data_IF_059730425753
#
_entry.id   IF_059730425753
#
_cell.length_a   1.000
_cell.length_b   1.000
_cell.length_c   1.000
_cell.angle_alpha   90.00
_cell.angle_beta   90.00
_cell.angle_gamma   90.00
#
_symmetry.space_group_name_H-M   'P 1'
#
loop_
_entity.id
_entity.type
_entity.pdbx_description
1 polymer ?
#
# COMPACT_ATOMS: atom_id res chain seq x y z
N UNK A 1 2.98 14.04 -35.30
CA UNK A 1 4.16 13.76 -35.02
C UNK A 1 5.30 12.94 -34.97
N UNK A 2 6.15 12.96 -35.70
CA UNK A 2 7.44 11.54 -35.64
C UNK A 2 8.80 11.72 -35.16
N UNK A 3 9.45 11.04 -35.33
CA UNK A 3 10.94 11.46 -35.12
C UNK A 3 11.71 12.49 -35.95
N UNK A 4 11.31 13.23 -37.22
CA UNK A 4 11.82 13.90 -37.96
C UNK A 4 11.12 15.60 -37.62
N UNK A 5 10.46 15.55 -36.75
CA UNK A 5 10.05 16.64 -35.83
C UNK A 5 9.96 17.08 -34.72
N UNK A 6 11.21 15.84 -33.99
CA UNK A 6 11.73 16.03 -32.63
C UNK A 6 12.81 16.92 -32.20
N UNK A 7 13.35 17.71 -33.20
CA UNK A 7 14.27 18.99 -32.58
C UNK A 7 13.56 20.18 -33.13
N UNK A 8 12.50 19.88 -33.88
CA UNK A 8 11.58 21.45 -34.12
C UNK A 8 10.34 21.29 -32.94
N UNK A 9 9.70 20.20 -32.50
CA UNK A 9 8.98 20.39 -31.89
C UNK A 9 9.79 20.64 -30.54
N UNK A 10 10.92 20.27 -29.91
CA UNK A 10 11.95 20.51 -28.63
C UNK A 10 11.95 22.92 -28.88
N UNK A 11 12.30 22.89 -29.87
CA UNK A 11 12.57 24.48 -30.34
C UNK A 11 11.22 25.14 -30.16
N UNK A 12 10.23 24.77 -30.78
CA UNK A 12 9.14 24.82 -30.51
C UNK A 12 8.33 25.09 -28.81
N UNK A 13 9.23 24.44 -28.27
CA UNK A 13 8.55 24.40 -26.19
C UNK A 13 9.47 24.88 -25.95
N UNK A 14 10.60 25.32 -25.91
CA UNK A 14 11.53 26.41 -25.77
C UNK A 14 11.28 27.72 -25.93
N UNK A 15 11.06 28.02 -27.10
CA UNK A 15 10.29 29.41 -28.00
C UNK A 15 8.69 29.80 -26.81
N UNK A 16 8.36 28.30 -27.15
CA UNK A 16 6.68 28.90 -26.12
C UNK A 16 7.17 28.93 -24.37
N UNK A 17 8.01 28.19 -23.77
CA UNK A 17 8.31 28.69 -22.41
C UNK A 17 8.74 29.73 -22.39
N UNK A 18 9.50 30.28 -23.03
CA UNK A 18 10.22 32.43 -22.47
C UNK A 18 9.26 33.03 -22.93
N UNK A 19 7.88 32.42 -23.78
CA UNK A 19 6.69 33.90 -24.02
C UNK A 19 5.80 33.54 -22.80
N UNK A 20 5.68 32.60 -21.95
CA UNK A 20 5.10 32.40 -21.04
C UNK A 20 5.68 32.93 -19.56
N UNK A 21 4.41 34.03 -19.36
CA UNK A 21 5.12 34.58 -17.98
C UNK A 21 5.51 33.13 -16.78
N UNK A 22 6.60 33.57 -16.03
CA UNK A 22 7.25 32.69 -14.98
C UNK A 22 6.55 32.29 -14.04
N UNK A 23 5.51 32.89 -13.95
CA UNK A 23 4.89 32.35 -12.41
C UNK A 23 3.62 31.76 -13.09
N UNK A 24 3.30 31.46 -14.42
CA UNK A 24 2.44 30.58 -15.27
C UNK A 24 3.73 28.91 -15.21
N UNK A 25 2.36 28.21 -14.71
CA UNK A 25 3.01 26.60 -14.95
C UNK A 25 2.64 26.23 -16.85
N UNK A 26 3.80 25.16 -17.44
CA UNK A 26 3.78 24.75 -18.65
C UNK A 26 4.59 23.52 -18.35
N UNK A 27 3.38 22.44 -18.88
CA UNK A 27 3.45 21.13 -18.43
C UNK A 27 2.74 20.50 -19.97
N UNK A 28 4.34 19.45 -20.49
CA UNK A 28 4.39 18.69 -21.31
C UNK A 28 3.79 17.77 -21.12
N UNK A 29 2.80 16.83 -21.74
CA UNK A 29 2.46 15.50 -22.05
C UNK A 29 3.33 14.66 -23.13
N UNK A 30 3.98 13.56 -22.52
CA UNK A 30 4.63 12.56 -23.08
C UNK A 30 4.30 11.20 -23.52
N UNK A 31 4.47 10.76 -24.28
CA UNK A 31 3.99 9.39 -24.49
C UNK A 31 5.20 8.25 -23.82
N UNK A 32 4.23 7.42 -23.26
CA UNK A 32 5.46 6.38 -22.68
C UNK A 32 5.73 5.69 -23.36
N UNK A 33 7.14 5.30 -23.12
CA UNK A 33 8.27 4.42 -24.07
C UNK A 33 9.04 3.48 -23.04
N UNK A 34 8.67 2.42 -22.21
CA UNK A 34 9.36 1.39 -21.64
C UNK A 34 10.52 0.70 -22.55
N UNK A 35 9.51 0.80 -23.91
CA UNK A 35 10.73 0.22 -24.54
C UNK A 35 12.10 0.79 -25.58
N UNK A 36 11.92 2.06 -24.90
CA UNK A 36 12.79 2.74 -25.59
C UNK A 36 12.85 3.26 -27.35
N UNK A 37 11.41 3.28 -28.16
CA UNK A 37 11.38 3.62 -29.54
C UNK A 37 11.77 4.91 -29.83
N UNK A 38 12.68 4.70 -30.74
CA UNK A 38 12.83 6.09 -31.48
C UNK A 38 12.69 6.65 -32.45
N UNK A 39 11.30 5.87 -32.98
CA UNK A 39 10.96 6.26 -34.37
C UNK A 39 9.66 5.79 -34.36
N UNK A 40 8.71 6.56 -35.10
CA UNK A 40 6.86 7.12 -35.34
C UNK A 40 6.39 8.01 -34.03
N UNK A 41 5.57 8.28 -33.59
CA UNK A 41 4.98 9.03 -32.59
C UNK A 41 5.60 8.88 -31.33
N UNK A 42 6.21 8.19 -30.76
CA UNK A 42 7.40 7.93 -28.96
C UNK A 42 8.76 8.36 -29.78
N UNK A 43 8.85 8.55 -30.89
CA UNK A 43 10.19 8.91 -31.57
C UNK A 43 10.28 10.46 -31.72
N UNK A 44 9.23 10.96 -31.50
CA UNK A 44 9.23 12.81 -31.50
C UNK A 44 9.39 13.04 -30.01
N UNK A 45 9.47 12.71 -29.16
CA UNK A 45 9.97 13.03 -27.76
C UNK A 45 11.36 12.63 -27.47
N UNK A 46 12.27 14.24 -27.61
CA UNK A 46 13.12 13.92 -26.64
C UNK A 46 12.82 14.40 -25.38
N UNK A 47 12.90 13.38 -24.49
CA UNK A 47 12.58 13.78 -23.07
C UNK A 47 13.73 15.16 -22.15
N UNK A 48 15.09 14.62 -22.14
CA UNK A 48 15.71 15.03 -21.88
C UNK A 48 15.81 16.85 -22.30
N UNK A 49 15.53 17.52 -23.57
CA UNK A 49 15.63 17.99 -24.32
C UNK A 49 14.24 18.92 -24.02
N UNK A 50 13.60 18.40 -23.89
CA UNK A 50 11.53 19.44 -23.08
C UNK A 50 11.95 19.15 -21.72
N UNK A 51 12.63 18.38 -20.85
CA UNK A 51 13.04 18.74 -19.59
C UNK A 51 13.59 20.08 -19.41
N UNK A 52 14.42 20.14 -19.81
CA UNK A 52 15.19 21.06 -20.15
C UNK A 52 14.89 22.51 -20.62
N UNK A 53 13.59 22.36 -21.84
CA UNK A 53 12.59 23.28 -22.57
C UNK A 53 11.68 24.13 -21.17
N UNK A 54 11.77 23.24 -20.02
CA UNK A 54 10.62 23.62 -18.58
C UNK A 54 11.35 24.46 -17.87
N UNK A 55 11.56 25.84 -17.43
CA UNK A 55 12.85 26.47 -16.41
C UNK A 55 11.63 26.83 -15.58
N UNK A 56 10.30 26.49 -15.46
CA UNK A 56 9.73 27.26 -14.73
C UNK A 56 10.04 26.55 -13.53
N UNK A 57 9.56 27.14 -11.99
CA UNK A 57 9.81 26.02 -10.54
C UNK A 57 8.60 25.35 -10.28
N UNK A 58 7.73 25.43 -11.29
CA UNK A 58 6.42 24.55 -11.39
C UNK A 58 6.03 23.63 -12.42
N UNK A 59 7.05 23.79 -13.90
CA UNK A 59 6.56 23.12 -15.10
C UNK A 59 6.86 21.46 -14.72
N UNK A 60 6.22 20.70 -15.54
CA UNK A 60 6.81 19.53 -15.75
C UNK A 60 6.42 18.26 -16.76
N UNK A 61 7.01 17.47 -17.06
CA UNK A 61 6.41 16.54 -17.64
C UNK A 61 5.16 15.25 -17.61
N UNK A 62 4.07 15.41 -18.26
CA UNK A 62 2.74 14.56 -17.98
C UNK A 62 2.71 13.23 -18.83
N UNK A 63 3.81 12.01 -17.98
CA UNK A 63 4.08 11.23 -18.82
C UNK A 63 2.76 10.26 -18.93
N UNK A 64 2.34 9.91 -20.05
CA UNK A 64 0.93 9.18 -20.46
C UNK A 64 1.27 7.80 -20.25
N UNK A 65 1.39 7.10 -18.71
CA UNK A 65 1.79 5.70 -18.97
C UNK A 65 0.27 4.72 -18.75
N UNK A 66 -0.02 5.03 -20.08
CA UNK A 66 -0.95 4.25 -19.63
C UNK A 66 -1.68 3.94 -21.76
N UNK A 67 -2.52 2.93 -22.27
CA UNK A 67 -2.52 2.69 -23.40
C UNK A 67 -1.57 1.97 -23.83
N UNK A 68 -1.28 1.37 -22.94
CA UNK A 68 -0.08 -0.51 -23.22
C UNK A 68 -0.76 -1.13 -24.34
N UNK A 69 -1.77 -1.62 -23.96
CA UNK A 69 -3.37 -1.96 -25.05
C UNK A 69 -4.22 -0.80 -25.42
N UNK A 70 -4.46 -0.74 -26.52
CA UNK A 70 -4.96 0.39 -27.36
C UNK A 70 -6.09 -0.43 -28.19
N UNK A 71 -6.77 0.67 -28.82
CA UNK A 71 -7.86 0.81 -29.77
C UNK A 71 -7.58 -0.12 -30.91
N UNK A 72 -8.01 -1.74 -31.21
CA UNK A 72 -7.53 -1.99 -32.35
C UNK A 72 -5.88 -2.65 -32.11
N UNK A 73 -5.60 -2.95 -30.56
CA UNK A 73 -4.25 -3.11 -30.36
C UNK A 73 -5.12 -4.88 -29.76
N UNK A 74 -4.03 -5.63 -29.28
CA UNK A 74 -4.54 -7.24 -28.77
C UNK A 74 -4.88 -6.85 -27.52
N UNK A 75 -5.70 -7.99 -26.78
CA UNK A 75 -6.25 -7.76 -25.37
C UNK A 75 -5.12 -7.50 -24.68
N UNK A 76 -5.68 -6.76 -23.88
CA UNK A 76 -4.39 -6.68 -22.46
C UNK A 76 -4.96 -5.71 -21.23
N UNK A 77 -3.85 -5.84 -20.86
CA UNK A 77 -4.62 -3.98 -19.67
C UNK A 77 -3.76 -2.85 -20.28
N UNK A 78 -4.64 -1.92 -19.64
CA UNK A 78 -4.56 -0.79 -20.20
C UNK A 78 -2.97 0.13 -19.60
N UNK A 79 -2.86 -0.33 -18.47
CA UNK A 79 -1.43 0.12 -17.92
C UNK A 79 -0.99 -1.18 -16.79
N UNK A 80 -0.21 -2.26 -17.07
CA UNK A 80 0.41 -3.13 -16.65
C UNK A 80 1.01 -2.17 -15.36
N UNK A 81 1.10 -2.98 -13.91
CA UNK A 81 2.42 -2.60 -13.30
C UNK A 81 4.17 -2.23 -13.59
N UNK A 82 4.12 -3.16 -14.20
CA UNK A 82 5.58 -3.60 -15.13
C UNK A 82 6.01 -2.37 -16.26
N UNK A 83 4.81 -2.69 -16.70
CA UNK A 83 5.08 -1.23 -18.30
C UNK A 83 4.77 0.53 -17.17
N UNK A 84 4.01 0.58 -16.61
CA UNK A 84 4.06 1.51 -15.73
C UNK A 84 4.92 1.77 -14.87
N UNK A 85 5.89 0.93 -14.50
CA UNK A 85 7.28 1.38 -13.77
C UNK A 85 8.45 1.38 -14.71
N UNK A 86 8.94 0.59 -16.02
CA UNK A 86 9.74 0.64 -16.83
C UNK A 86 9.66 1.85 -17.61
N UNK A 87 8.18 2.53 -17.53
CA UNK A 87 8.09 3.72 -18.03
C UNK A 87 8.54 4.97 -17.56
N UNK A 88 8.66 4.86 -16.13
CA UNK A 88 9.32 5.47 -14.81
C UNK A 88 10.43 5.31 -15.28
N UNK A 89 11.40 4.18 -14.98
CA UNK A 89 13.04 4.00 -15.24
C UNK A 89 13.23 4.51 -16.84
N UNK A 90 12.33 4.63 -17.73
CA UNK A 90 12.72 5.12 -18.82
C UNK A 90 13.56 6.46 -19.14
N UNK A 91 12.62 7.37 -18.44
CA UNK A 91 12.21 8.92 -17.73
C UNK A 91 13.45 9.10 -17.32
N UNK A 92 13.56 8.57 -16.13
CA UNK A 92 14.74 8.86 -15.38
C UNK A 92 15.93 8.75 -16.24
N UNK A 93 15.88 7.40 -17.04
CA UNK A 93 17.14 6.90 -17.65
C UNK A 93 17.50 7.99 -18.77
N UNK A 94 16.30 9.31 -18.84
CA UNK A 94 16.97 10.51 -19.96
C UNK A 94 17.66 11.16 -19.09
N UNK A 95 17.45 11.28 -17.84
CA UNK A 95 18.08 12.51 -17.24
C UNK A 95 16.87 13.39 -17.28
N UNK A 96 15.36 13.40 -17.15
CA UNK A 96 14.52 13.74 -16.51
C UNK A 96 14.77 13.79 -14.67
N UNK A 97 14.78 14.86 -14.21
CA UNK A 97 14.44 14.90 -12.59
C UNK A 97 13.36 14.67 -12.43
N UNK A 98 13.21 13.80 -11.13
CA UNK A 98 12.00 13.28 -10.76
C UNK A 98 10.68 14.16 -10.21
N UNK A 99 11.16 15.09 -9.79
CA UNK A 99 10.56 16.46 -9.37
C UNK A 99 9.84 17.29 -10.23
N UNK A 100 10.23 16.71 -11.61
CA UNK A 100 9.68 17.23 -13.15
C UNK A 100 8.59 16.30 -13.78
N UNK A 101 8.23 14.73 -12.84
CA UNK A 101 7.96 13.76 -13.57
C UNK A 101 6.38 13.70 -12.71
N UNK A 102 5.86 14.11 -13.55
CA UNK A 102 3.62 13.69 -12.98
C UNK A 102 3.53 12.46 -14.36
N UNK A 103 3.71 11.39 -13.16
CA UNK A 103 2.73 10.02 -13.65
C UNK A 103 1.44 10.12 -14.05
N UNK A 104 0.95 9.46 -15.27
CA UNK A 104 -0.60 9.48 -16.17
C UNK A 104 -0.85 7.92 -15.40
N UNK A 105 -2.12 7.81 -15.06
CA UNK A 105 -2.52 6.88 -14.62
C UNK A 105 -3.79 7.01 -15.49
N UNK A 106 -4.44 5.53 -16.04
CA UNK A 106 -5.83 5.65 -16.40
C UNK A 106 -6.97 5.61 -15.44
N UNK A 107 -7.85 5.90 -15.75
CA UNK A 107 -9.56 6.46 -15.03
C UNK A 107 -10.59 5.59 -15.66
N UNK A 108 -10.24 4.70 -16.77
CA UNK A 108 -10.74 3.70 -17.63
C UNK A 108 -10.19 2.49 -17.80
N UNK A 109 -10.53 1.33 -18.28
CA UNK A 109 -11.21 0.30 -18.97
C UNK A 109 -10.97 0.47 -20.43
N UNK A 110 -10.71 -0.97 -20.99
CA UNK A 110 -10.81 -0.63 -22.66
C UNK A 110 -11.54 -2.36 -22.45
N UNK A 111 -12.59 -2.71 -23.60
CA UNK A 111 -13.28 -3.96 -23.78
C UNK A 111 -12.70 -4.21 -25.49
N UNK A 112 -12.55 -6.00 -25.29
CA UNK A 112 -12.85 -7.12 -25.95
C UNK A 112 -13.92 -8.17 -26.47
N UNK A 113 -14.31 -8.39 -27.69
CA UNK A 113 -15.16 -9.30 -27.64
C UNK A 113 -14.46 -10.35 -28.72
N UNK A 114 -15.13 -12.14 -28.31
CA UNK A 114 -14.49 -12.73 -29.39
C UNK A 114 -15.47 -12.82 -30.24
N UNK A 115 -14.93 -12.46 -31.59
CA UNK A 115 -16.23 -12.23 -33.33
C UNK A 115 -17.06 -11.41 -33.38
N UNK A 116 -16.39 -10.45 -32.47
CA UNK A 116 -16.79 -8.76 -32.46
C UNK A 116 -16.56 -8.13 -32.85
N UNK A 117 -16.86 -6.39 -32.86
CA UNK A 117 -16.70 -5.41 -33.55
C UNK A 117 -15.86 -4.39 -32.43
N UNK A 118 -15.91 -5.10 -31.09
CA UNK A 118 -15.26 -4.45 -29.81
C UNK A 118 -13.65 -4.88 -30.06
N UNK A 119 -13.33 -4.36 -30.02
CA UNK A 119 -11.53 -4.33 -29.94
C UNK A 119 -10.67 -2.89 -29.68
N UNK A 120 -10.62 -3.31 -28.20
CA UNK A 120 -10.03 -2.46 -27.06
C UNK A 120 -11.15 -1.23 -26.72
N UNK A 121 -12.06 -0.60 -27.02
CA UNK A 121 -13.51 -0.36 -27.39
C UNK A 121 -12.66 0.79 -26.07
N UNK A 122 -12.86 1.85 -25.00
CA UNK A 122 -12.38 2.63 -24.02
C UNK A 122 -14.07 2.71 -23.05
N UNK A 123 -13.75 1.83 -21.79
CA UNK A 123 -15.09 2.24 -21.32
C UNK A 123 -15.06 2.77 -19.80
N UNK A 124 -15.87 3.93 -19.19
CA UNK A 124 -15.73 3.70 -17.74
C UNK A 124 -16.01 2.71 -16.99
N UNK A 125 -15.50 3.32 -15.55
CA UNK A 125 -16.11 2.28 -14.63
C UNK A 125 -17.58 2.21 -14.41
N UNK A 126 -18.15 3.29 -14.64
CA UNK A 126 -19.53 3.77 -14.49
C UNK A 126 -20.07 2.41 -15.58
N UNK A 127 -19.58 2.43 -16.69
CA UNK A 127 -19.88 1.27 -17.39
C UNK A 127 -19.56 0.12 -17.06
N UNK A 128 -18.03 -0.15 -16.55
CA UNK A 128 -18.08 -1.43 -16.45
C UNK A 128 -19.00 -2.14 -14.82
N UNK A 129 -19.22 -1.47 -14.31
CA UNK A 129 -20.04 -1.27 -12.86
C UNK A 129 -21.35 -1.91 -13.13
N UNK A 130 -22.27 -1.52 -14.77
CA UNK A 130 -23.75 -1.20 -15.30
C UNK A 130 -23.72 -2.57 -15.62
N UNK A 131 -22.78 -3.39 -16.38
CA UNK A 131 -22.19 -4.27 -17.45
C UNK A 131 -22.10 -5.34 -16.49
N UNK A 132 -21.06 -5.17 -14.90
CA UNK A 132 -21.07 -6.68 -14.15
C UNK A 132 -22.63 -6.69 -13.47
N UNK A 133 -23.24 -5.31 -13.35
CA UNK A 133 -25.03 -5.35 -12.70
C UNK A 133 -25.83 -6.55 -13.67
N UNK A 134 -26.11 -5.70 -15.00
CA UNK A 134 -26.73 -6.77 -15.91
C UNK A 134 -26.56 -7.85 -16.51
N UNK A 135 -24.96 -8.08 -16.59
CA UNK A 135 -24.37 -9.84 -17.00
C UNK A 135 -24.08 -10.13 -15.63
N UNK A 136 -24.30 -10.47 -14.14
CA UNK A 136 -24.09 -10.45 -13.24
C UNK A 136 -23.97 -12.06 -12.87
N UNK A 137 -24.54 -12.74 -13.71
CA UNK A 137 -25.02 -14.02 -13.85
C UNK A 137 -23.73 -14.97 -14.46
N UNK A 138 -22.67 -13.98 -15.56
CA UNK A 138 -21.86 -14.56 -16.20
C UNK A 138 -20.69 -13.79 -15.81
N UNK A 139 -20.82 -12.56 -15.52
CA UNK A 139 -19.55 -11.76 -14.75
C UNK A 139 -18.50 -12.21 -13.90
N UNK A 140 -17.59 -12.34 -14.03
CA UNK A 140 -16.06 -12.45 -13.13
C UNK A 140 -15.48 -11.77 -13.02
N UNK A 141 -14.77 -10.62 -12.19
CA UNK A 141 -13.77 -10.33 -12.05
C UNK A 141 -12.69 -11.23 -11.69
N UNK A 142 -11.38 -11.32 -12.11
CA UNK A 142 -10.31 -11.87 -11.82
C UNK A 142 -8.89 -10.74 -11.31
N UNK A 143 -7.64 -11.20 -10.72
CA UNK A 143 -6.91 -10.47 -10.81
C UNK A 143 -5.62 -11.10 -11.40
N UNK A 144 -5.22 -10.26 -12.30
CA UNK A 144 -3.92 -11.17 -13.29
C UNK A 144 -2.50 -10.97 -12.36
N UNK A 145 -2.01 -12.19 -11.45
CA UNK A 145 -0.65 -11.90 -10.76
C UNK A 145 0.36 -11.27 -11.55
N UNK A 146 0.63 -11.19 -12.88
CA UNK A 146 1.63 -11.32 -13.75
C UNK A 146 1.38 -9.73 -14.32
N UNK A 147 0.65 -8.79 -14.74
CA UNK A 147 0.72 -7.82 -15.31
C UNK A 147 -0.13 -6.45 -13.91
N UNK A 148 -0.46 -7.38 -12.64
CA UNK A 148 -0.54 -6.90 -11.50
C UNK A 148 -1.92 -5.71 -11.65
N UNK A 149 -3.13 -6.87 -12.38
CA UNK A 149 -4.31 -5.71 -13.22
C UNK A 149 -5.17 -6.54 -13.43
N UNK A 150 -7.14 -6.15 -12.92
CA UNK A 150 -8.15 -6.61 -12.73
C UNK A 150 -8.07 -7.35 -14.35
N UNK A 151 -9.30 -7.81 -14.36
CA UNK A 151 -9.89 -8.47 -15.49
C UNK A 151 -10.99 -8.83 -15.18
N UNK A 152 -12.44 -8.16 -15.92
CA UNK A 152 -13.38 -8.82 -16.22
C UNK A 152 -14.01 -9.58 -17.33
N UNK A 153 -14.44 -10.59 -17.26
CA UNK A 153 -14.84 -11.46 -18.39
C UNK A 153 -16.28 -12.07 -18.09
N UNK A 154 -17.39 -11.74 -19.26
CA UNK A 154 -18.81 -11.97 -18.96
C UNK A 154 -19.14 -12.50 -20.24
N UNK A 155 -20.13 -13.22 -20.23
CA UNK A 155 -20.68 -13.68 -21.47
C UNK A 155 -22.17 -13.16 -21.88
N UNK A 156 -22.83 -12.27 -22.59
CA UNK A 156 -23.67 -12.06 -23.60
C UNK A 156 -24.77 -13.10 -23.48
N UNK A 157 -25.68 -13.88 -22.94
CA UNK A 157 -26.26 -14.59 -23.93
C UNK A 157 -27.58 -14.09 -25.12
N UNK A 158 -27.70 -14.94 -26.24
CA UNK A 158 -29.18 -14.82 -27.02
C UNK A 158 -30.33 -14.28 -25.74
N UNK A 159 -30.99 -13.45 -26.08
CA UNK A 159 -32.33 -12.91 -25.25
C UNK A 159 -31.94 -11.93 -24.06
N UNK A 160 -30.18 -11.99 -23.60
CA UNK A 160 -30.33 -11.21 -22.35
C UNK A 160 -30.51 -9.37 -23.06
N UNK A 161 -30.95 -8.40 -22.69
CA UNK A 161 -30.65 -6.95 -22.41
C UNK A 161 -29.52 -6.64 -23.36
N UNK A 162 -29.30 -5.99 -24.09
CA UNK A 162 -28.28 -5.42 -24.54
C UNK A 162 -27.96 -4.51 -24.04
N UNK A 163 -26.31 -3.81 -24.34
CA UNK A 163 -25.67 -2.70 -23.93
C UNK A 163 -25.17 -2.01 -24.66
N UNK A 164 -25.00 -0.34 -24.24
CA UNK A 164 -24.59 0.17 -25.83
C UNK A 164 -23.13 0.76 -25.34
N UNK A 165 -22.28 0.82 -25.92
CA UNK A 165 -20.77 1.23 -25.84
C UNK A 165 -20.54 1.91 -26.95
N UNK A 166 -19.98 3.03 -26.55
CA UNK A 166 -19.21 3.87 -27.73
C UNK A 166 -20.02 3.76 -29.09
N UNK A 167 -21.36 3.60 -28.93
CA UNK A 167 -22.56 4.04 -30.48
C UNK A 167 -22.71 2.33 -31.15
N UNK A 168 -22.12 1.33 -29.73
CA UNK A 168 -22.36 0.61 -30.65
C UNK A 168 -22.78 -0.60 -29.81
N UNK A 169 -23.95 -1.68 -29.99
CA UNK A 169 -24.56 -2.91 -28.99
C UNK A 169 -23.76 -3.93 -28.83
N UNK A 170 -23.90 -4.26 -27.57
CA UNK A 170 -23.11 -5.73 -27.42
C UNK A 170 -24.47 -6.90 -28.10
N UNK A 171 -23.69 -7.43 -28.66
CA UNK A 171 -25.00 -8.93 -29.61
C UNK A 171 -23.72 -10.23 -28.65
N UNK A 172 -24.90 -11.12 -28.86
CA UNK A 172 -24.20 -12.45 -27.51
C UNK A 172 -22.90 -12.87 -28.10
N UNK A 173 -22.29 -13.25 -27.17
CA UNK A 173 -20.50 -13.33 -26.96
C UNK A 173 -19.92 -13.08 -26.06
N UNK A 174 -18.69 -13.24 -25.68
CA UNK A 174 -17.87 -13.27 -24.48
C UNK A 174 -17.13 -12.00 -24.75
N UNK A 175 -17.14 -11.40 -23.56
CA UNK A 175 -15.96 -9.80 -23.72
C UNK A 175 -15.36 -10.25 -22.40
N UNK A 176 -13.96 -9.18 -22.58
CA UNK A 176 -13.23 -9.17 -21.68
C UNK A 176 -12.74 -7.78 -21.53
N UNK A 177 -13.07 -7.14 -20.21
CA UNK A 177 -12.58 -6.07 -20.12
C UNK A 177 -11.38 -5.48 -18.83
N UNK A 178 -10.32 -5.02 -19.37
CA UNK A 178 -9.24 -4.87 -18.40
C UNK A 178 -9.39 -3.44 -18.23
N UNK A 179 -9.05 -3.23 -16.68
CA UNK A 179 -9.36 -2.20 -16.41
C UNK A 179 -8.56 -1.60 -14.86
N UNK A 180 -8.75 -0.78 -14.26
CA UNK A 180 -7.53 -0.40 -12.94
C UNK A 180 -8.86 -0.78 -11.90
N UNK A 181 -8.52 -1.24 -10.79
CA UNK A 181 -9.37 -1.39 -9.35
C UNK A 181 -8.33 -1.05 -8.10
N UNK A 182 -8.91 -1.03 -6.94
CA UNK A 182 -8.48 -0.49 -6.00
C UNK A 182 -7.15 -0.81 -5.58
N UNK A 183 -6.62 -2.17 -5.40
CA UNK A 183 -5.40 -3.45 -5.54
C UNK A 183 -4.66 -2.66 -6.81
N UNK A 184 -4.66 -2.55 -7.67
CA UNK A 184 -3.92 -2.07 -8.81
C UNK A 184 -3.42 -0.77 -9.47
N UNK A 185 -4.25 0.40 -8.56
CA UNK A 185 -4.31 2.12 -8.42
C UNK A 185 -3.14 2.19 -6.89
N UNK A 186 -3.20 1.31 -6.07
CA UNK A 186 -2.52 1.19 -4.92
C UNK A 186 -1.31 1.25 -5.43
N UNK A 187 -0.65 0.16 -6.04
CA UNK A 187 0.28 -0.51 -6.48
C UNK A 187 1.23 0.89 -6.92
N UNK A 188 0.86 1.30 -8.29
CA UNK A 188 0.93 2.34 -9.38
C UNK A 188 1.34 3.65 -8.57
N UNK A 189 0.49 3.87 -7.64
CA UNK A 189 0.66 5.10 -6.77
C UNK A 189 2.03 5.21 -5.48
N UNK A 190 2.14 4.16 -5.41
CA UNK A 190 3.38 3.88 -4.30
C UNK A 190 4.53 3.87 -5.64
N UNK A 191 4.31 3.45 -6.64
CA UNK A 191 6.24 3.89 -7.68
C UNK A 191 5.89 5.24 -7.92
N UNK A 192 4.90 6.28 -7.30
CA UNK A 192 5.06 7.87 -6.87
C UNK A 192 5.93 8.12 -6.42
N UNK A 193 6.14 7.49 -5.01
CA UNK A 193 6.60 7.83 -3.67
C UNK A 193 8.07 7.01 -4.01
N UNK A 194 8.32 5.40 -4.55
CA UNK A 194 9.57 4.90 -4.61
C UNK A 194 10.56 6.06 -5.33
N UNK A 195 9.99 6.68 -6.38
CA UNK A 195 10.91 7.32 -7.44
C UNK A 195 10.93 8.55 -6.78
N UNK A 196 10.11 9.00 -5.94
CA UNK A 196 10.48 10.20 -5.87
C UNK A 196 9.69 11.39 -6.74
N UNK A 197 8.40 10.62 -7.35
CA UNK A 197 8.25 11.50 -8.61
C UNK A 197 7.25 12.85 -7.82
N UNK A 198 7.45 13.84 -9.22
CA UNK A 198 6.83 15.31 -8.68
C UNK A 198 5.19 14.91 -8.13
N UNK A 199 4.23 13.74 -8.53
CA UNK A 199 2.82 13.39 -8.19
C UNK A 199 2.21 12.34 -9.33
N UNK A 200 1.00 12.55 -9.30
CA UNK A 200 0.57 11.78 -10.72
C UNK A 200 -0.83 12.72 -11.19
N UNK A 201 -1.25 12.22 -12.39
CA UNK A 201 -2.45 12.56 -12.57
C UNK A 201 -3.08 12.02 -13.59
N UNK A 202 -4.45 12.26 -13.75
CA UNK A 202 -5.03 11.27 -14.49
C UNK A 202 -6.22 11.32 -15.61
N UNK A 203 -6.15 10.15 -16.63
CA UNK A 203 -7.06 10.43 -17.89
C UNK A 203 -8.79 9.41 -17.30
N UNK A 204 -9.60 10.23 -17.76
CA UNK A 204 -9.84 11.75 -16.97
C UNK A 204 -10.49 11.72 -16.28
N UNK A 205 -11.01 12.44 -15.82
CA UNK A 205 -12.70 12.87 -14.40
C UNK A 205 -13.61 12.53 -15.31
N UNK A 206 -14.75 12.13 -14.29
CA UNK A 206 -15.53 11.15 -14.68
C UNK A 206 -15.86 9.69 -15.25
N UNK A 207 -14.69 9.34 -14.91
CA UNK A 207 -14.23 8.13 -15.76
C UNK A 207 -14.10 6.81 -14.83
N UNK A 208 -13.85 7.20 -13.66
CA UNK A 208 -12.91 6.65 -12.34
C UNK A 208 -14.52 6.04 -11.66
N UNK A 209 -14.27 5.27 -10.78
CA UNK A 209 -15.42 4.06 -9.32
C UNK A 209 -15.32 5.55 -8.63
N UNK A 210 -15.90 6.06 -8.06
CA UNK A 210 -15.50 7.48 -6.69
C UNK A 210 -14.71 6.87 -5.60
N UNK A 211 -15.04 5.68 -5.72
CA UNK A 211 -13.81 5.30 -4.23
C UNK A 211 -12.07 5.70 -4.75
N UNK A 212 -12.23 5.52 -5.88
CA UNK A 212 -10.74 5.50 -6.62
C UNK A 212 -9.98 6.38 -5.79
N UNK A 213 -10.58 8.01 -5.58
CA UNK A 213 -10.25 9.26 -4.88
C UNK A 213 -10.12 8.86 -3.70
N UNK A 214 -10.27 7.39 -2.64
CA UNK A 214 -10.41 7.58 -1.01
C UNK A 214 -9.07 7.18 -1.72
N UNK A 215 -8.34 6.62 -2.45
CA UNK A 215 -7.35 6.39 -2.18
C UNK A 215 -5.82 7.08 -2.94
N UNK A 216 -6.13 8.22 -3.58
CA UNK A 216 -5.66 9.51 -3.58
C UNK A 216 -5.21 9.93 -2.68
N UNK A 217 -6.40 10.21 -1.76
CA UNK A 217 -6.35 10.96 -0.41
C UNK A 217 -5.65 10.91 0.53
N UNK A 218 -5.73 9.27 0.78
CA UNK A 218 -5.01 8.50 1.61
C UNK A 218 -3.37 8.74 0.98
N UNK A 219 -3.41 8.43 -0.23
CA UNK A 219 -1.69 8.03 -1.05
C UNK A 219 -1.18 9.99 -0.12
N UNK A 220 -1.91 10.76 -0.91
CA UNK A 220 -1.20 12.54 -0.97
C UNK A 220 -1.50 12.52 0.59
N UNK A 221 -2.42 12.04 1.62
CA UNK A 221 -2.22 12.56 3.18
C UNK A 221 -1.39 11.60 3.94
N UNK A 222 -0.84 10.32 3.00
CA UNK A 222 0.19 9.32 3.78
C UNK A 222 -0.25 8.36 5.17
N UNK A 223 -1.84 8.29 4.83
CA UNK A 223 -2.60 7.74 5.12
C UNK A 223 -2.95 6.23 4.33
N UNK A 224 -3.10 5.23 5.19
CA UNK A 224 -3.21 3.80 4.80
C UNK A 224 -4.71 3.01 4.83
N UNK A 225 -5.22 3.32 6.16
CA UNK A 225 -6.57 2.54 6.45
C UNK A 225 -7.19 3.54 7.24
N UNK A 226 -8.81 3.09 6.31
CA UNK A 226 -10.05 3.85 6.54
C UNK A 226 -10.47 4.39 8.00
N UNK A 227 -10.18 3.00 8.75
CA UNK A 227 -10.38 3.38 10.28
C UNK A 227 -10.07 3.63 10.92
N UNK A 228 -8.63 4.11 10.84
CA UNK A 228 -7.77 4.87 11.62
C UNK A 228 -7.56 6.41 11.50
N UNK A 229 -8.61 6.82 10.29
CA UNK A 229 -8.98 8.84 10.67
C UNK A 229 -9.64 8.86 11.28
N UNK A 230 -8.90 10.05 12.13
CA UNK A 230 -9.57 11.12 13.13
C UNK A 230 -9.46 9.48 14.71
N UNK A 231 -8.68 8.93 14.68
CA UNK A 231 -8.84 8.44 15.67
C UNK A 231 -7.38 8.01 16.67
N UNK A 232 -7.79 8.49 17.83
CA UNK A 232 -6.53 9.10 18.51
C UNK A 232 -5.50 8.74 18.41
N UNK A 233 -5.20 7.53 18.52
CA UNK A 233 -4.12 6.36 17.91
C UNK A 233 -3.32 7.16 16.77
N UNK A 234 -3.93 7.75 15.60
CA UNK A 234 -3.84 7.98 14.05
C UNK A 234 -2.49 7.56 14.19
N UNK A 235 -1.48 8.86 14.23
CA UNK A 235 -0.05 9.07 14.75
C UNK A 235 0.79 7.88 14.54
N UNK A 236 0.39 7.08 15.96
CA UNK A 236 1.08 6.27 16.34
C UNK A 236 0.49 4.76 15.34
N UNK A 237 -0.53 4.57 14.75
CA UNK A 237 -0.67 3.52 14.16
C UNK A 237 0.51 3.62 12.96
N UNK A 238 0.72 4.77 12.39
CA UNK A 238 1.39 4.91 11.02
C UNK A 238 2.42 5.03 11.08
N UNK A 239 3.67 5.72 12.26
CA UNK A 239 4.25 5.11 12.79
C UNK A 239 5.42 3.88 13.08
N UNK A 240 4.42 3.06 13.24
CA UNK A 240 4.82 1.33 13.52
C UNK A 240 4.21 1.30 12.07
N UNK A 241 3.46 1.27 11.35
CA UNK A 241 3.08 0.68 9.88
C UNK A 241 4.47 1.57 8.84
N UNK A 242 4.72 2.20 9.17
CA UNK A 242 5.72 2.50 8.00
C UNK A 242 6.67 2.10 8.10
N UNK A 243 7.01 1.32 9.61
CA UNK A 243 8.29 0.78 9.88
C UNK A 243 8.15 -0.81 9.46
N UNK A 244 6.93 -1.44 8.94
CA UNK A 244 6.45 -2.59 8.96
C UNK A 244 5.75 -3.22 9.93
N UNK A 245 6.33 -2.78 11.07
CA UNK A 245 5.97 -3.28 12.38
C UNK A 245 4.75 -4.20 12.49
N UNK A 246 3.59 -3.16 12.44
CA UNK A 246 2.00 -3.43 12.36
C UNK A 246 1.36 -3.38 11.18
N UNK A 247 0.84 -4.24 10.55
CA UNK A 247 0.13 -4.30 9.41
C UNK A 247 -1.34 -4.11 9.76
N UNK A 248 -2.34 -3.68 8.67
CA UNK A 248 -3.98 -3.35 8.75
C UNK A 248 -4.23 -5.39 8.77
N UNK A 249 -4.99 -5.57 9.16
CA UNK A 249 -5.99 -6.40 9.37
C UNK A 249 -6.72 -7.09 7.86
N UNK A 250 -6.73 -6.09 6.96
CA UNK A 250 -7.21 -6.41 5.52
C UNK A 250 -6.38 -4.79 5.16
N UNK A 251 -6.54 -5.09 3.59
CA UNK A 251 -5.83 -3.71 2.41
C UNK A 251 -6.02 -2.63 3.09
N UNK A 252 -7.58 -2.28 3.67
CA UNK A 252 -8.29 -1.29 3.96
C UNK A 252 -8.41 -0.98 5.59
N UNK A 253 -8.30 -1.85 6.23
CA UNK A 253 -8.64 -1.74 7.73
C UNK A 253 -7.17 -1.88 8.97
N UNK A 254 -7.35 -0.88 9.51
CA UNK A 254 -5.76 -1.55 10.67
C UNK A 254 -6.73 -2.32 11.57
N UNK A 255 -8.34 -2.26 12.34
CA UNK A 255 -8.47 -2.64 13.32
C UNK A 255 -8.17 -1.88 14.28
N UNK A 256 -7.75 -0.56 14.67
CA UNK A 256 -7.62 0.33 16.18
C UNK A 256 -8.14 -0.15 17.27
N UNK A 257 -9.76 -0.63 17.34
CA UNK A 257 -10.05 -1.18 18.36
C UNK A 257 -10.09 -2.48 19.01
N UNK A 258 -9.61 -3.15 17.65
CA UNK A 258 -9.56 -4.41 17.72
C UNK A 258 -9.05 -5.15 18.99
N UNK A 259 -9.28 -6.39 19.01
CA UNK A 259 -8.18 -6.94 19.73
C UNK A 259 -6.93 -7.74 19.20
N UNK A 260 -5.94 -7.05 20.07
CA UNK A 260 -4.40 -7.26 19.70
C UNK A 260 -3.90 -9.11 20.02
N UNK A 261 -3.92 -10.16 19.77
CA UNK A 261 -4.04 -11.27 19.83
C UNK A 261 -2.32 -11.51 20.48
N UNK A 262 -2.17 -12.72 21.10
CA UNK A 262 -0.25 -13.11 21.61
C UNK A 262 -0.07 -13.58 19.86
N UNK A 263 -0.42 -14.27 18.89
CA UNK A 263 -0.01 -14.45 17.82
C UNK A 263 0.65 -13.25 17.18
N UNK A 264 -0.08 -11.94 17.00
CA UNK A 264 0.29 -10.53 16.85
C UNK A 264 1.14 -10.39 16.87
N UNK A 265 1.13 -10.03 18.42
CA UNK A 265 2.59 -9.30 19.42
C UNK A 265 3.49 -10.30 19.16
N UNK A 266 3.48 -11.49 19.22
CA UNK A 266 5.29 -12.58 18.73
C UNK A 266 5.57 -11.76 17.22
N UNK A 267 4.54 -11.57 16.34
CA UNK A 267 4.78 -11.45 15.07
C UNK A 267 5.71 -9.44 15.06
N UNK A 268 4.72 -9.12 15.57
CA UNK A 268 5.19 -7.45 15.95
C UNK A 268 6.80 -7.36 16.49
N UNK A 269 6.91 -8.31 17.37
CA UNK A 269 8.50 -7.93 17.73
C UNK A 269 9.73 -8.19 17.19
N UNK A 270 9.33 -9.66 16.22
CA UNK A 270 10.31 -10.18 15.01
C UNK A 270 10.31 -9.26 14.65
N UNK A 271 9.34 -8.21 13.88
CA UNK A 271 9.20 -7.52 12.78
C UNK A 271 10.12 -6.33 13.30
N UNK A 272 10.11 -5.49 14.58
CA UNK A 272 10.75 -4.34 15.11
C UNK A 272 11.79 -5.00 15.50
N UNK A 273 12.31 -5.92 15.70
CA UNK A 273 13.86 -6.28 15.47
C UNK A 273 14.74 -6.84 14.16
N UNK A 274 13.78 -6.82 13.16
CA UNK A 274 14.12 -6.91 12.09
C UNK A 274 15.19 -8.97 11.62
N UNK A 275 13.96 -9.20 12.05
CA UNK A 275 14.24 -11.10 12.74
C UNK A 275 13.56 -11.64 11.75
N UNK A 276 12.97 -10.95 10.35
CA UNK A 276 11.58 -11.50 9.84
C UNK A 276 12.59 -12.86 9.03
N UNK A 277 13.69 -12.59 8.51
CA UNK A 277 14.72 -13.87 8.10
C UNK A 277 15.78 -14.35 8.99
N UNK A 278 15.27 -14.30 10.07
CA UNK A 278 16.48 -15.34 11.19
C UNK A 278 15.73 -16.47 10.80
N UNK A 279 16.99 -17.57 11.31
CA UNK A 279 16.39 -18.94 11.25
C UNK A 279 16.41 -19.42 12.25
N UNK A 280 16.02 -20.73 12.86
CA UNK A 280 15.86 -21.05 14.07
C UNK A 280 16.53 -22.55 14.61
N UNK A 281 17.12 -22.29 15.36
CA UNK A 281 18.22 -24.09 15.68
C UNK A 281 17.34 -24.46 16.63
N UNK A 282 16.50 -24.44 17.46
CA UNK A 282 16.04 -25.28 18.56
C UNK A 282 14.78 -26.12 18.09
N UNK A 283 14.00 -26.91 18.41
CA UNK A 283 12.78 -27.63 18.19
C UNK A 283 11.37 -26.44 18.87
N UNK A 284 11.07 -26.43 17.88
CA UNK A 284 9.36 -25.86 18.23
C UNK A 284 8.96 -26.44 19.36
N UNK A 285 8.95 -25.36 20.15
CA UNK A 285 7.94 -25.97 21.64
C UNK A 285 6.46 -26.10 21.78
N UNK A 286 6.09 -25.76 21.43
CA UNK A 286 4.23 -24.96 21.47
C UNK A 286 3.34 -26.36 20.74
N UNK A 287 2.47 -27.05 21.08
CA UNK A 287 1.90 -28.26 20.84
C UNK A 287 0.44 -27.46 20.27
N UNK A 288 0.14 -26.39 20.68
CA UNK A 288 -0.82 -25.79 20.49
C UNK A 288 -1.25 -24.94 19.25
N UNK A 289 0.08 -24.92 18.92
CA UNK A 289 0.18 -23.88 17.48
C UNK A 289 0.64 -24.55 15.96
N UNK A 290 -0.25 -24.68 15.52
CA UNK A 290 -0.48 -25.44 14.39
C UNK A 290 0.85 -25.47 13.38
N UNK A 291 1.02 -26.47 12.50
CA UNK A 291 2.01 -26.63 11.62
C UNK A 291 1.82 -25.42 10.70
N UNK A 292 0.41 -25.04 9.83
CA UNK A 292 0.38 -24.17 9.19
C UNK A 292 -0.33 -22.81 9.26
N UNK A 293 -0.38 -23.13 10.77
CA UNK A 293 -0.54 -21.49 11.57
C UNK A 293 0.20 -20.04 10.77
N UNK A 294 -0.04 -19.67 10.40
CA UNK A 294 0.27 -18.22 9.76
C UNK A 294 1.44 -17.30 10.38
N UNK A 295 0.97 -17.06 11.89
CA UNK A 295 2.01 -16.54 12.63
C UNK A 295 3.51 -18.19 13.76
N UNK A 296 3.42 -18.45 13.07
CA UNK A 296 4.22 -20.05 13.60
C UNK A 296 5.78 -19.84 13.27
N UNK A 297 6.33 -19.31 12.33
CA UNK A 297 7.52 -18.84 11.82
C UNK A 297 8.01 -17.83 12.64
N UNK A 298 7.04 -16.68 13.14
CA UNK A 298 7.32 -15.77 13.96
C UNK A 298 7.34 -16.06 15.72
N UNK A 299 6.58 -16.66 16.01
CA UNK A 299 6.48 -17.43 17.33
C UNK A 299 7.58 -17.90 17.83
N UNK A 300 7.96 -18.83 16.97
CA UNK A 300 9.38 -19.33 17.00
C UNK A 300 10.52 -18.61 17.20
N UNK A 301 10.52 -17.68 15.80
CA UNK A 301 11.86 -16.84 16.40
C UNK A 301 11.70 -16.15 17.77
N UNK A 302 10.82 -15.62 17.99
CA UNK A 302 10.72 -14.52 19.24
C UNK A 302 10.61 -15.12 20.22
N UNK A 303 10.26 -16.62 20.42
CA UNK A 303 10.57 -17.57 21.63
C UNK A 303 12.38 -17.92 21.80
N UNK A 304 12.86 -18.05 20.02
CA UNK A 304 14.50 -18.58 20.14
C UNK A 304 15.00 -17.36 20.66
N UNK A 305 14.87 -15.73 20.27
CA UNK A 305 15.18 -14.97 20.72
C UNK A 305 14.91 -14.49 21.63
N UNK A 306 14.34 -14.74 22.55
CA UNK A 306 14.00 -14.45 24.11
C UNK A 306 12.45 -13.44 24.39
N UNK A 307 12.32 -13.24 22.89
CA UNK A 307 11.08 -11.69 23.21
C UNK A 307 9.53 -12.78 23.77
N UNK A 308 9.64 -13.55 23.31
CA UNK A 308 8.37 -14.44 24.51
C UNK A 308 8.19 -15.87 25.14
N UNK A 309 7.43 -15.77 26.24
CA UNK A 309 7.40 -16.99 26.84
C UNK A 309 6.23 -17.42 26.21
N UNK A 310 5.36 -18.76 26.36
CA UNK A 310 4.42 -19.55 26.34
C UNK A 310 3.63 -19.19 28.22
N UNK A 311 2.42 -19.77 27.87
CA UNK A 311 1.60 -19.78 29.23
C UNK A 311 2.03 -20.73 29.73
N UNK A 312 2.70 -22.23 29.25
CA UNK A 312 3.16 -22.97 29.62
C UNK A 312 4.64 -23.37 28.72
N UNK A 313 5.15 -24.73 29.37
CA UNK A 313 6.37 -24.82 28.14
C UNK A 313 5.95 -25.40 27.35
N UNK A 314 4.74 -25.54 26.88
CA UNK A 314 4.45 -26.31 25.55
C UNK A 314 2.68 -25.54 24.81
N UNK A 315 2.73 -24.61 25.54
CA UNK A 315 1.20 -24.12 25.18
C UNK A 315 1.67 -22.64 25.29
N UNK A 316 1.61 -21.93 23.94
CA UNK A 316 1.33 -20.23 23.40
C UNK A 316 0.14 -19.97 23.60
N UNK A 317 -1.24 -20.61 23.61
CA UNK A 317 -2.42 -19.65 22.74
C UNK A 317 -2.58 -18.37 21.76
N UNK A 318 -2.18 -19.11 20.38
CA UNK A 318 -1.80 -17.76 19.60
C UNK A 318 -2.97 -17.07 19.00
N UNK A 319 -4.33 -17.22 19.12
CA UNK A 319 -5.74 -16.72 19.03
C UNK A 319 -5.97 -16.23 20.29
N UNK A 320 -5.48 -16.30 21.52
CA UNK A 320 -6.15 -15.47 22.44
C UNK A 320 -5.98 -13.88 22.86
N UNK A 321 -6.97 -13.22 22.72
CA UNK A 321 -6.25 -11.81 23.65
C UNK A 321 -5.23 -11.45 23.91
N UNK A 322 -4.22 -10.29 23.96
CA UNK A 322 -3.13 -9.88 24.58
C UNK A 322 -3.39 -8.88 25.58
N UNK A 323 -3.39 -9.50 26.82
CA UNK A 323 -3.54 -8.98 28.00
C UNK A 323 -2.58 -7.50 28.82
N UNK A 324 -2.73 -6.46 29.52
CA UNK A 324 -2.10 -5.71 29.50
C UNK A 324 -0.39 -6.13 30.05
N UNK A 325 -0.47 -6.80 30.93
CA UNK A 325 0.59 -7.17 31.63
C UNK A 325 1.88 -7.96 31.03
N UNK A 326 1.11 -8.78 29.78
CA UNK A 326 2.23 -10.10 28.84
C UNK A 326 2.06 -9.05 28.02
N UNK A 327 1.76 -7.76 27.68
CA UNK A 327 2.57 -6.71 26.66
C UNK A 327 3.26 -5.99 27.13
N UNK A 328 3.37 -5.34 28.58
CA UNK A 328 4.42 -5.09 29.49
C UNK A 328 5.46 -5.92 29.48
N UNK A 329 5.35 -7.52 29.60
CA UNK A 329 5.94 -8.23 30.01
C UNK A 329 6.94 -8.63 28.06
N UNK A 330 6.32 -8.58 27.30
CA UNK A 330 6.90 -8.70 26.09
C UNK A 330 7.87 -7.51 25.38
N UNK A 331 7.36 -6.25 25.75
CA UNK A 331 8.23 -4.98 25.65
C UNK A 331 9.18 -4.88 26.67
N UNK A 332 9.39 -5.32 27.76
CA UNK A 332 10.32 -5.50 28.81
C UNK A 332 11.39 -6.59 28.02
N UNK A 333 11.30 -7.54 27.42
CA UNK A 333 12.16 -8.31 26.73
C UNK A 333 12.44 -7.69 26.05
N UNK A 334 11.64 -6.74 24.56
CA UNK A 334 12.62 -6.42 23.73
C UNK A 334 13.02 -5.00 24.23
N UNK A 335 12.89 -4.05 24.67
CA UNK A 335 13.74 -2.89 25.41
C UNK A 335 14.75 -3.16 25.55
N UNK A 336 14.83 -4.34 26.54
CA UNK A 336 16.36 -4.78 27.21
C UNK A 336 16.69 -3.66 28.03
N UNK A 337 15.82 -2.77 28.50
CA UNK A 337 16.73 -1.80 29.95
C UNK A 337 16.66 -2.70 31.22
N UNK A 338 18.27 -2.00 32.00
CA UNK A 338 18.57 -2.67 33.02
C UNK A 338 17.70 -2.44 33.81
N UNK A 339 17.08 -3.89 34.87
CA UNK A 339 15.96 -4.40 35.57
C UNK A 339 15.82 -3.10 36.86
N UNK A 340 15.01 -1.94 36.78
CA UNK A 340 14.90 -0.96 38.26
C UNK A 340 14.56 -1.55 39.30
N UNK A 341 15.00 -1.25 40.46
CA UNK A 341 15.14 -1.43 41.81
C UNK A 341 13.30 -1.44 42.20
N UNK A 342 12.97 -2.85 42.60
CA UNK A 342 11.40 -2.88 43.20
C UNK A 342 11.09 -2.25 43.90
N UNK A 343 10.49 -1.37 43.84
CA UNK A 343 10.00 -0.80 45.11
C UNK A 343 9.00 -1.59 46.27
N UNK A 344 9.08 -1.60 47.67
CA UNK A 344 8.38 -2.24 48.84
C UNK A 344 7.03 -2.49 48.34
N UNK A 345 6.73 -1.15 48.19
CA UNK A 345 4.90 -1.33 47.72
C UNK A 345 4.93 -0.65 46.15
N UNK A 346 3.97 -1.24 45.61
CA UNK A 346 3.49 -1.46 44.52
C UNK A 346 3.13 -0.27 44.02
N UNK A 347 3.32 1.09 42.66
CA UNK A 347 2.57 2.07 42.39
C UNK A 347 1.48 2.24 42.39
N UNK A 348 1.33 0.60 41.38
CA UNK A 348 -0.42 0.44 41.08
C UNK A 348 -1.22 -0.84 41.96
N UNK A 349 -2.29 0.11 42.61
CA UNK A 349 -2.79 -0.96 44.07
C UNK A 349 -3.81 -2.05 43.84
N UNK A 350 -3.65 -2.81 41.76
CA UNK A 350 -3.64 -4.09 41.19
C UNK A 350 -2.98 -5.05 40.78
N UNK A 351 -1.43 -4.54 41.71
CA UNK A 351 -0.13 -4.84 40.81
C UNK A 351 0.03 -5.62 42.07
N UNK A 352 0.97 -6.94 42.93
CA UNK A 352 1.27 -7.46 43.50
C UNK A 352 2.67 -7.51 43.71
N UNK A 353 3.73 -7.20 44.39
CA UNK A 353 5.11 -7.38 43.92
C UNK A 353 5.44 -8.82 44.01
N UNK A 354 4.42 -9.55 44.70
CA UNK A 354 4.48 -11.58 44.16
C UNK A 354 4.44 -12.19 42.82
N UNK A 355 3.78 -11.51 42.26
CA UNK A 355 3.01 -11.72 40.53
C UNK A 355 4.46 -11.86 39.68
N UNK A 356 4.35 -12.65 38.61
CA UNK A 356 5.26 -12.78 37.51
C UNK A 356 5.63 -11.23 36.89
N UNK A 357 4.61 -10.71 36.70
CA UNK A 357 4.67 -9.74 35.76
C UNK A 357 4.86 -8.51 36.56
N UNK A 358 5.34 -8.21 38.04
CA UNK A 358 5.84 -7.43 38.20
C UNK A 358 7.17 -6.14 38.21
N UNK A 359 7.86 -6.93 37.93
CA UNK A 359 9.08 -6.15 37.38
C UNK A 359 9.42 -5.29 36.12
N UNK A 360 8.78 -6.50 35.10
CA UNK A 360 8.17 -5.84 33.91
C UNK A 360 7.37 -4.69 33.84
N UNK A 361 6.38 -4.95 34.47
CA UNK A 361 5.55 -3.26 34.70
C UNK A 361 6.01 -2.31 35.29
N UNK A 362 6.67 -2.51 36.16
CA UNK A 362 8.01 -1.36 37.01
C UNK A 362 9.15 -0.91 35.99
N UNK A 363 9.52 -1.99 35.46
CA UNK A 363 10.51 -1.58 34.62
C UNK A 363 9.77 -0.38 33.21
N UNK A 364 8.93 -0.81 32.86
CA UNK A 364 8.24 -0.27 31.66
C UNK A 364 7.34 1.12 32.17
N UNK A 365 7.62 1.13 33.38
CA UNK A 365 6.65 2.72 33.78
C UNK A 365 7.64 3.13 34.39
N UNK A 366 8.96 3.35 35.03
CA UNK A 366 10.01 3.95 35.36
C UNK A 366 10.80 4.56 33.99
N UNK A 367 10.49 3.79 33.20
CA UNK A 367 11.05 4.50 31.30
C UNK A 367 10.09 4.94 30.83
N UNK A 368 9.06 5.57 31.46
CA UNK A 368 8.16 5.70 30.64
C UNK A 368 7.33 5.41 29.35
N UNK A 369 7.56 3.97 29.41
CA UNK A 369 7.08 3.19 28.14
C UNK A 369 4.90 3.08 28.22
N UNK A 370 4.81 2.70 29.97
CA UNK A 370 4.02 2.28 29.87
C UNK A 370 2.97 2.98 31.70
N UNK A 371 1.66 3.78 31.50
CA UNK A 371 1.71 4.64 32.20
C UNK A 371 0.27 3.27 32.85
N UNK A 372 0.05 3.84 34.11
CA UNK A 372 -1.41 2.99 34.89
C UNK A 372 -2.65 4.38 34.57
N UNK A 373 -3.65 3.93 35.11
CA UNK A 373 -5.02 4.89 35.42
C UNK A 373 -4.72 5.89 36.12
N UNK A 374 -5.77 6.94 35.78
CA UNK A 374 -5.85 7.60 37.10
C UNK A 374 -6.34 7.46 38.73
N UNK A 375 -7.26 6.61 38.24
CA UNK A 375 -7.70 5.32 39.68
C UNK A 375 -6.21 5.13 40.25
N UNK A 376 -5.31 4.90 40.12
CA UNK A 376 -4.09 3.92 40.68
C UNK A 376 -4.02 2.77 40.30
N UNK A 377 -4.75 2.34 39.21
CA UNK A 377 -4.73 0.45 39.03
C UNK A 377 -3.75 0.81 37.63
N UNK A 378 -3.54 -0.43 37.07
CA UNK A 378 -2.75 -0.79 35.90
C UNK A 378 -3.93 -2.18 35.27
N UNK A 379 -4.51 -2.32 35.71
CA UNK A 379 -5.49 -3.52 35.19
C UNK A 379 -4.62 -4.41 34.33
N UNK A 380 -3.93 -5.48 35.43
CA UNK A 380 -3.38 -6.69 34.35
C UNK A 380 -3.81 -7.18 33.41
N UNK A 381 -5.26 -7.55 33.85
CA UNK A 381 -5.69 -8.70 33.21
C UNK A 381 -6.98 -8.28 32.36
N UNK A 382 -6.59 -7.08 31.67
CA UNK A 382 -7.45 -6.12 30.40
C UNK A 382 -6.71 -6.15 29.06
N UNK A 383 -7.33 -6.54 27.88
CA UNK A 383 -6.71 -6.59 27.18
C UNK A 383 -6.46 -5.73 26.63
N UNK A 384 -5.44 -5.85 25.50
CA UNK A 384 -4.82 -4.41 24.88
C UNK A 384 -5.26 -4.39 23.52
N UNK A 385 -5.97 -3.09 22.73
CA UNK A 385 -6.18 -2.71 21.52
C UNK A 385 -4.84 -2.92 20.79
N UNK A 386 -5.15 -2.52 19.33
CA UNK A 386 -4.14 -2.58 18.69
C UNK A 386 -3.63 -1.23 18.44
N UNK A 387 -4.59 0.01 18.59
CA UNK A 387 -4.24 1.09 18.94
C UNK A 387 -3.15 1.23 19.81
N UNK A 388 -3.96 0.60 21.87
CA UNK A 388 -2.68 0.92 22.28
C UNK A 388 -1.54 0.34 21.90
N UNK A 389 -1.09 -0.82 21.54
CA UNK A 389 0.05 -1.39 21.33
C UNK A 389 0.60 -0.52 20.46
N UNK A 390 0.02 -0.12 19.51
CA UNK A 390 0.78 0.97 18.74
C UNK A 390 1.29 2.16 19.18
N UNK A 391 0.88 2.82 20.10
CA UNK A 391 0.89 3.61 20.68
C UNK A 391 2.35 3.37 21.80
N UNK A 392 2.45 1.97 22.33
CA UNK A 392 3.46 1.64 23.19
C UNK A 392 4.56 1.50 22.23
N UNK A 393 4.57 0.74 21.15
CA UNK A 393 5.59 0.59 20.19
C UNK A 393 6.32 2.11 20.07
N UNK A 394 4.81 2.76 19.60
CA UNK A 394 5.58 4.22 18.73
C UNK A 394 6.41 5.48 20.12
N UNK A 395 5.86 5.24 21.43
CA UNK A 395 6.56 5.42 22.32
C UNK A 395 8.53 5.13 22.56
N UNK A 396 8.19 3.64 22.21
CA UNK A 396 9.36 2.69 22.45
C UNK A 396 10.55 3.07 20.80
N UNK A 397 10.28 3.75 20.02
CA UNK A 397 10.69 3.99 18.63
C UNK A 397 12.25 3.82 18.99
N UNK A 398 12.77 5.21 19.77
CA UNK A 398 14.18 5.23 19.64
C UNK A 398 15.26 4.55 20.68
N UNK A 399 14.37 3.39 21.14
CA UNK A 399 14.77 2.40 21.89
C UNK A 399 14.79 1.63 21.72
N UNK A 400 14.29 1.16 20.42
CA UNK A 400 14.40 0.01 19.46
C UNK A 400 15.50 0.22 18.24
N UNK A 401 15.16 1.01 17.71
CA UNK A 401 16.53 1.61 16.49
C UNK A 401 17.86 1.43 17.55
N UNK A 402 17.89 2.09 18.69
CA UNK A 402 19.26 1.74 19.15
C UNK A 402 19.74 -0.01 19.42
N UNK A 403 18.75 -0.59 19.58
CA UNK A 403 19.20 -2.06 19.87
C UNK A 403 19.32 -2.60 18.63
N UNK A 404 18.92 -2.08 16.76
CA UNK A 404 18.95 -3.27 16.10
C UNK A 404 20.13 -2.23 15.23
N UNK A 405 20.34 -1.25 15.77
CA UNK A 405 21.95 -0.42 15.12
C UNK A 405 23.12 -1.23 16.13
#
# INVERSE_FOLDING_TARGET
>A
LNETHRDSYTDFMKKLRILIPKQKQVSIAVAANPYNWTTGWHGSYDYKKLSDALTGPNDYLMVMAYDESWRGGPEGPVASLSFVEDTIKYTLNKQVPAEKIVLGIPFYGRIWGNNTSFNGIGVSHHQINAIMDQYKATAKVTFDSTSQTPKLTFTMKSGDPTYRIAGKDLIPGTYTIWFDNEKSLKKKLILVQKYNLRGTGSWSLSQEDPQMWNYYNLWLNADYFKDVIDHWAQGDIYAVNVRDWMIGVSANEFSPDGTLTRAMGATLLVRAMGYEQATTTTPFPFKDVPSDHWAKKYIHIAKEKGLINGTSSTTFEPDEPLTREQAAQMLNNLLQYPNASLPAQSPFKDVKPSQWSYQAIINMNKNNIIDGYTDGTFQPKKNVSRAEMAKLMNVSIDRIDELVN
#
